data_IF_588056955258
#
_entry.id   IF_588056955258
#
_cell.length_a   1.000
_cell.length_b   1.000
_cell.length_c   1.000
_cell.angle_alpha   90.00
_cell.angle_beta   90.00
_cell.angle_gamma   90.00
#
_symmetry.space_group_name_H-M   'P 1'
#
loop_
_entity.id
_entity.type
_entity.pdbx_description
1 polymer ?
#
# COMPACT_ATOMS: atom_id res chain seq x y z
N UNK A 1 5.87 -14.85 -26.19
CA UNK A 1 5.46 -14.54 -25.05
C UNK A 1 6.40 -13.56 -23.79
N UNK A 2 6.34 -12.06 -23.73
CA UNK A 2 7.35 -11.41 -22.94
C UNK A 2 6.54 -11.21 -21.49
N UNK A 3 6.82 -11.77 -20.84
CA UNK A 3 6.58 -11.60 -19.22
C UNK A 3 7.56 -11.18 -18.58
N UNK A 4 7.43 -9.18 -18.15
CA UNK A 4 8.21 -8.70 -17.67
C UNK A 4 7.82 -9.35 -16.27
N UNK A 5 8.55 -9.80 -15.62
CA UNK A 5 8.55 -9.89 -13.86
C UNK A 5 9.43 -9.20 -13.66
N UNK A 6 9.26 -7.83 -12.79
CA UNK A 6 9.97 -7.18 -11.66
C UNK A 6 9.63 -7.50 -10.77
N UNK A 7 10.25 -8.48 -10.05
CA UNK A 7 10.52 -9.21 -9.18
C UNK A 7 11.59 -8.43 -8.13
N UNK A 8 10.72 -8.14 -6.77
CA UNK A 8 11.07 -6.87 -5.88
C UNK A 8 10.60 -5.68 -6.15
N UNK A 9 8.80 -5.38 -6.70
CA UNK A 9 8.25 -4.62 -6.06
C UNK A 9 6.80 -4.64 -5.74
N UNK A 10 6.59 -3.89 -4.88
CA UNK A 10 4.91 -4.40 -3.93
C UNK A 10 4.21 -3.25 -4.17
N UNK A 11 2.69 -3.20 -5.02
CA UNK A 11 2.00 -2.08 -5.12
C UNK A 11 0.92 -2.65 -4.15
N UNK A 12 0.20 -1.93 -3.53
CA UNK A 12 -1.15 -1.98 -2.85
C UNK A 12 -1.50 -0.69 -3.37
N UNK A 13 -3.08 -0.74 -4.18
CA UNK A 13 -3.83 0.36 -4.42
C UNK A 13 -5.41 0.40 -3.78
N UNK A 14 -5.92 1.08 -3.39
CA UNK A 14 -7.95 1.02 -3.24
C UNK A 14 -8.01 1.91 -2.91
N UNK A 15 -9.12 2.11 -1.58
CA UNK A 15 -10.01 2.99 -1.30
C UNK A 15 -10.04 3.05 0.59
N UNK A 16 -9.83 3.82 0.74
CA UNK A 16 -10.10 3.89 2.09
C UNK A 16 -11.43 4.92 2.51
N UNK A 17 -12.02 4.62 3.78
CA UNK A 17 -13.23 5.34 4.27
C UNK A 17 -12.47 5.86 5.53
N UNK A 18 -12.58 7.60 5.80
CA UNK A 18 -12.50 8.06 6.80
C UNK A 18 -13.30 8.21 8.31
N UNK A 19 -12.99 7.84 9.33
CA UNK A 19 -13.49 8.53 10.47
C UNK A 19 -15.06 9.58 10.03
N UNK A 20 -14.57 10.43 9.43
CA UNK A 20 -15.95 11.57 8.04
C UNK A 20 -16.54 11.15 7.46
N UNK A 21 -16.28 9.60 7.29
CA UNK A 21 -17.38 9.39 5.99
C UNK A 21 -16.87 9.48 4.69
N UNK A 22 -15.81 9.68 4.59
CA UNK A 22 -14.97 10.62 3.37
C UNK A 22 -14.55 9.40 2.86
N UNK A 23 -14.47 9.13 1.36
CA UNK A 23 -13.88 8.05 0.81
C UNK A 23 -12.68 8.77 0.39
N UNK A 24 -11.51 8.13 0.34
CA UNK A 24 -9.82 8.20 -0.39
C UNK A 24 -9.62 7.24 -0.63
N UNK A 25 -9.09 7.58 -2.55
CA UNK A 25 -8.23 7.00 -3.32
C UNK A 25 -7.06 6.25 -2.95
N UNK A 26 -6.41 5.79 -2.50
CA UNK A 26 -4.76 5.30 -1.90
C UNK A 26 -4.35 4.62 -3.34
N UNK A 27 -2.54 4.85 -3.51
CA UNK A 27 -1.97 3.82 -4.66
C UNK A 27 -0.26 4.28 -3.63
N UNK A 28 0.44 3.10 -3.40
CA UNK A 28 1.34 2.94 -2.80
C UNK A 28 2.25 1.80 -3.46
N UNK A 29 3.36 2.18 -3.86
CA UNK A 29 3.77 1.87 -4.44
C UNK A 29 5.82 1.42 -4.35
N UNK A 30 6.21 0.45 -3.71
CA UNK A 30 7.13 0.11 -2.57
C UNK A 30 8.30 -0.61 -3.65
N UNK A 31 9.34 0.14 -4.32
CA UNK A 31 10.45 -0.35 -5.45
C UNK A 31 11.60 -0.71 -4.38
N UNK A 32 12.20 -1.95 -4.86
CA UNK A 32 13.46 -2.28 -4.63
C UNK A 32 13.92 -2.97 -3.03
N UNK A 33 12.78 -3.50 -2.67
CA UNK A 33 12.51 -3.77 -1.39
C UNK A 33 13.12 -4.93 -1.31
N UNK A 34 14.66 -5.04 -0.61
CA UNK A 34 15.14 -6.21 -0.19
C UNK A 34 14.68 -7.03 1.25
N UNK A 35 13.43 -6.48 1.41
CA UNK A 35 13.41 -6.97 2.95
C UNK A 35 11.51 -7.86 2.82
N UNK A 36 11.40 -8.32 3.94
CA UNK A 36 9.39 -9.11 3.78
C UNK A 36 8.34 -8.30 3.31
N UNK A 37 8.03 -9.06 2.48
CA UNK A 37 6.65 -8.51 2.37
C UNK A 37 5.84 -7.50 3.28
N UNK A 38 6.01 -8.97 4.36
CA UNK A 38 4.96 -8.74 5.31
C UNK A 38 5.28 -7.39 6.03
N UNK A 39 6.50 -6.80 6.47
CA UNK A 39 6.53 -5.91 7.17
C UNK A 39 6.53 -4.47 6.59
N UNK A 40 6.17 -4.52 5.13
CA UNK A 40 5.88 -3.34 4.00
C UNK A 40 4.41 -3.25 3.98
N UNK A 41 3.47 -4.43 4.06
CA UNK A 41 2.30 -4.13 4.40
C UNK A 41 1.44 -4.00 5.77
N UNK A 42 2.49 -4.24 7.02
CA UNK A 42 2.27 -3.45 8.31
C UNK A 42 2.11 -2.34 8.36
N UNK A 43 3.08 -1.84 7.68
CA UNK A 43 3.77 -0.32 7.50
C UNK A 43 2.76 0.50 6.85
N UNK A 44 2.33 0.06 5.89
CA UNK A 44 1.39 0.54 5.06
C UNK A 44 0.01 0.97 5.65
N UNK A 45 -0.41 -0.58 6.18
CA UNK A 45 -2.08 -0.39 6.76
C UNK A 45 -1.73 0.14 8.38
N UNK A 46 -0.40 0.42 9.23
CA UNK A 46 -0.07 1.43 10.02
C UNK A 46 -0.48 3.03 9.68
N UNK A 47 -0.13 3.18 8.46
CA UNK A 47 -0.41 4.87 7.91
C UNK A 47 -1.49 5.02 7.26
N UNK A 48 -2.12 3.70 6.69
CA UNK A 48 -3.73 4.27 6.26
C UNK A 48 -4.87 3.75 7.77
N UNK A 49 -3.95 3.52 8.44
CA UNK A 49 -5.33 3.50 9.41
C UNK A 49 -5.02 4.68 10.23
N UNK A 50 -3.65 5.50 10.40
CA UNK A 50 -3.75 6.83 10.81
C UNK A 50 -4.47 8.08 9.72
N UNK A 51 -4.45 7.73 8.47
CA UNK A 51 -5.10 8.79 7.94
C UNK A 51 -6.67 8.54 8.28
N UNK A 52 -7.37 7.26 8.20
CA UNK A 52 -8.54 6.63 8.35
C UNK A 52 -8.90 7.80 9.93
N UNK A 53 -8.06 7.65 10.77
CA UNK A 53 -8.59 8.57 11.84
C UNK A 53 -8.84 9.82 11.83
N UNK A 54 -8.18 10.51 10.80
CA UNK A 54 -8.69 11.84 10.60
C UNK A 54 -9.61 12.17 10.14
#
# INVERSE_FOLDING_TARGET
>A
SKTGTLSNNVCLAGFLITASGKKLAFSVMVNNHMGNVTNIRRAVERFLTGVAAQ
#
